data_IF_725838879485
#
_entry.id   IF_725838879485
#
_cell.length_a   1.000
_cell.length_b   1.000
_cell.length_c   1.000
_cell.angle_alpha   90.00
_cell.angle_beta   90.00
_cell.angle_gamma   90.00
#
_symmetry.space_group_name_H-M   'P 1'
#
loop_
_entity.id
_entity.type
_entity.pdbx_description
1 polymer ?
#
# COMPACT_ATOMS: atom_id res chain seq x y z
N UNK A 1 -24.32 24.48 4.52
CA UNK A 1 -24.65 22.63 4.20
C UNK A 1 -24.20 22.61 2.45
N UNK A 2 -24.15 23.45 1.80
CA UNK A 2 -23.54 22.60 0.61
C UNK A 2 -21.93 22.75 0.90
N UNK A 3 -20.87 23.25 1.02
CA UNK A 3 -19.76 22.75 1.41
C UNK A 3 -19.16 21.54 1.84
N UNK A 4 -20.02 21.25 2.58
CA UNK A 4 -19.55 19.89 3.78
C UNK A 4 -20.14 18.54 3.01
N UNK A 5 -21.18 18.91 1.58
CA UNK A 5 -21.68 17.63 0.93
C UNK A 5 -20.75 17.37 -0.55
N UNK A 6 -20.47 18.50 -0.97
CA UNK A 6 -19.60 19.22 -1.82
C UNK A 6 -18.22 18.05 -1.07
N UNK A 7 -17.59 18.31 -0.23
CA UNK A 7 -16.42 17.56 0.27
C UNK A 7 -16.98 16.37 0.59
N UNK A 8 -18.03 15.98 1.36
CA UNK A 8 -18.28 14.14 1.03
C UNK A 8 -18.12 13.88 -0.29
N UNK A 9 -18.94 14.20 -1.37
CA UNK A 9 -18.61 13.95 -2.24
C UNK A 9 -17.50 13.56 -3.11
N UNK A 10 -16.46 14.67 -3.03
CA UNK A 10 -15.12 14.82 -3.14
C UNK A 10 -14.01 13.78 -2.93
N UNK A 11 -14.26 13.15 -1.43
CA UNK A 11 -13.77 11.69 -1.09
C UNK A 11 -14.18 10.63 -1.35
N UNK A 12 -15.09 10.54 -1.27
CA UNK A 12 -15.60 9.45 -1.92
C UNK A 12 -15.70 9.30 -3.84
N UNK A 13 -15.61 9.89 -4.06
CA UNK A 13 -14.90 9.67 -5.66
C UNK A 13 -13.99 9.68 -6.09
N UNK A 14 -12.97 10.45 -5.17
CA UNK A 14 -11.22 9.90 -5.04
C UNK A 14 -11.28 8.90 -4.44
N UNK A 15 -12.09 8.28 -3.57
CA UNK A 15 -11.64 6.83 -2.88
C UNK A 15 -12.22 5.45 -4.14
N UNK A 16 -13.41 5.95 -4.86
CA UNK A 16 -13.97 4.88 -5.96
C UNK A 16 -13.25 5.05 -7.12
N UNK A 17 -12.08 6.41 -7.46
CA UNK A 17 -11.65 6.67 -8.47
C UNK A 17 -10.26 5.77 -8.00
N UNK A 18 -9.39 5.62 -6.96
CA UNK A 18 -8.27 4.76 -6.73
C UNK A 18 -8.56 3.18 -6.81
N UNK A 19 -10.05 2.99 -6.50
CA UNK A 19 -10.39 1.49 -6.59
C UNK A 19 -10.69 1.18 -7.80
N UNK A 20 -11.12 2.01 -8.73
CA UNK A 20 -11.06 1.59 -9.98
C UNK A 20 -9.68 1.19 -10.95
N UNK A 21 -8.75 2.06 -10.38
CA UNK A 21 -7.91 2.28 -10.95
C UNK A 21 -6.84 1.12 -10.73
N UNK A 22 -7.56 0.30 -9.61
CA UNK A 22 -6.57 -1.20 -9.50
C UNK A 22 -7.15 -2.18 -10.26
N UNK A 23 -8.76 -1.86 -11.04
CA UNK A 23 -8.83 -2.74 -11.74
C UNK A 23 -7.63 -2.42 -13.14
N UNK A 24 -7.91 -1.20 -13.73
CA UNK A 24 -7.01 -0.63 -14.67
C UNK A 24 -5.67 -0.81 -15.15
N UNK A 25 -4.75 -0.89 -13.52
CA UNK A 25 -3.45 -0.96 -13.38
C UNK A 25 -2.95 -2.07 -14.04
N UNK A 26 -3.42 -3.75 -13.70
CA UNK A 26 -3.21 -4.77 -14.14
C UNK A 26 -2.95 -4.31 -16.10
N UNK A 27 -3.67 -4.17 -16.89
CA UNK A 27 -4.23 -3.90 -18.09
C UNK A 27 -3.18 -2.87 -18.66
N UNK A 28 -2.17 -1.91 -17.92
CA UNK A 28 -1.44 -1.19 -18.52
C UNK A 28 -0.15 -2.01 -19.10
N UNK A 29 0.73 -1.61 -20.20
CA UNK A 29 2.02 -2.00 -20.29
C UNK A 29 3.23 -1.87 -19.62
N UNK A 30 3.46 -2.87 -19.33
CA UNK A 30 4.34 -3.41 -18.18
C UNK A 30 5.64 -2.21 -17.96
N UNK A 31 6.09 -1.78 -19.24
CA UNK A 31 7.09 -0.87 -19.14
C UNK A 31 6.34 0.58 -18.76
N UNK A 32 5.21 1.13 -18.78
CA UNK A 32 4.58 2.10 -18.47
C UNK A 32 4.48 2.17 -16.79
N UNK A 33 3.66 0.57 -16.62
CA UNK A 33 2.77 0.79 -15.35
C UNK A 33 3.45 1.43 -13.93
N UNK A 34 4.49 0.81 -13.86
CA UNK A 34 5.61 1.52 -12.58
C UNK A 34 5.42 3.35 -12.90
N UNK A 35 5.68 4.02 -14.22
CA UNK A 35 5.64 5.37 -14.17
C UNK A 35 4.75 6.19 -13.75
N UNK A 36 3.57 5.32 -14.47
CA UNK A 36 2.41 5.75 -14.10
C UNK A 36 1.43 5.74 -12.86
N UNK A 37 1.64 4.75 -11.95
CA UNK A 37 1.53 4.39 -10.74
C UNK A 37 2.11 5.23 -9.89
N UNK A 38 3.18 5.34 -9.67
CA UNK A 38 4.48 6.54 -9.16
C UNK A 38 3.93 7.99 -9.22
N UNK A 39 3.33 8.38 -10.60
CA UNK A 39 3.53 9.61 -11.48
C UNK A 39 1.77 10.10 -11.07
N UNK A 40 0.71 8.80 -10.92
CA UNK A 40 -0.39 9.69 -10.52
C UNK A 40 -0.39 9.55 -8.73
N UNK A 41 0.39 8.61 -8.50
CA UNK A 41 0.20 8.96 -6.79
C UNK A 41 1.02 10.34 -6.58
N UNK A 42 1.64 10.58 -7.27
CA UNK A 42 2.82 12.21 -6.74
C UNK A 42 1.55 13.28 -7.41
N UNK A 43 0.78 13.32 -8.47
CA UNK A 43 -0.16 14.05 -8.89
C UNK A 43 -1.27 14.09 -8.05
N UNK A 44 -1.57 13.29 -7.22
CA UNK A 44 -2.56 13.31 -6.07
C UNK A 44 -2.01 14.05 -4.71
N UNK A 45 -0.72 13.82 -4.62
CA UNK A 45 -0.04 14.44 -3.52
C UNK A 45 -0.13 16.14 -3.88
N UNK A 46 0.61 16.15 -5.01
CA UNK A 46 0.44 17.79 -5.52
C UNK A 46 -0.98 18.70 -5.55
N UNK A 47 -1.75 17.60 -6.06
CA UNK A 47 -3.07 18.74 -6.01
C UNK A 47 -3.52 18.56 -4.80
N UNK A 48 -3.34 17.67 -3.81
CA UNK A 48 -4.23 17.62 -2.80
C UNK A 48 -3.43 18.46 -1.44
N UNK A 49 -2.38 18.69 -2.03
CA UNK A 49 -1.10 19.54 -1.01
C UNK A 49 -1.11 18.53 0.26
N UNK A 50 -1.27 17.42 -0.31
CA UNK A 50 -0.92 16.36 1.31
C UNK A 50 0.30 16.72 1.66
N UNK A 51 0.34 16.81 3.40
CA UNK A 51 1.84 16.91 3.81
C UNK A 51 2.50 15.43 3.73
N UNK A 52 3.15 15.12 3.25
CA UNK A 52 4.54 13.75 3.31
C UNK A 52 5.02 13.96 4.36
N UNK A 53 5.16 14.89 5.59
CA UNK A 53 6.08 14.85 6.79
C UNK A 53 7.67 13.96 6.40
N UNK A 54 8.05 14.24 5.12
CA UNK A 54 9.59 13.64 5.25
C UNK A 54 10.73 14.52 5.29
N UNK A 55 10.39 15.75 6.21
CA UNK A 55 11.22 16.84 6.39
C UNK A 55 11.50 16.44 8.27
N UNK A 56 12.81 17.00 8.68
CA UNK A 56 12.97 16.82 9.71
C UNK A 56 12.09 17.84 10.86
N UNK A 57 11.21 17.38 12.11
CA UNK A 57 11.09 16.51 12.74
C UNK A 57 10.62 15.32 12.36
N UNK A 58 9.66 15.56 11.72
CA UNK A 58 8.66 14.74 11.17
C UNK A 58 9.02 13.22 10.53
N UNK A 59 10.29 13.28 10.18
CA UNK A 59 10.90 11.94 9.36
C UNK A 59 11.42 11.31 10.28
N UNK A 60 12.36 12.03 11.33
CA UNK A 60 12.99 11.44 12.20
C UNK A 60 11.87 10.65 13.42
N UNK A 61 10.49 10.85 13.74
CA UNK A 61 9.47 9.87 13.99
C UNK A 61 9.08 8.98 13.27
N UNK A 62 9.09 9.47 12.05
CA UNK A 62 9.03 8.35 10.57
C UNK A 62 9.39 7.12 10.92
N UNK A 63 10.73 7.24 10.62
CA UNK A 63 11.83 6.54 10.57
C UNK A 63 12.08 5.35 11.75
N UNK A 64 11.69 5.71 13.16
CA UNK A 64 11.71 5.32 14.31
C UNK A 64 10.52 4.51 14.20
N UNK A 65 9.41 4.92 14.27
CA UNK A 65 8.11 4.30 14.26
C UNK A 65 8.25 3.44 12.92
N UNK A 66 8.80 3.93 11.84
CA UNK A 66 8.66 3.11 10.74
C UNK A 66 9.11 1.29 11.12
N UNK A 67 10.73 2.06 11.58
CA UNK A 67 11.27 1.00 10.95
C UNK A 67 11.37 -0.38 12.50
N UNK A 68 10.40 0.23 13.29
CA UNK A 68 10.09 -0.91 14.62
C UNK A 68 9.11 -1.72 13.59
N UNK A 69 7.84 -0.79 12.91
CA UNK A 69 6.81 -1.71 12.63
C UNK A 69 7.13 -2.70 11.07
N UNK A 70 8.17 -1.84 9.87
CA UNK A 70 9.20 -3.01 9.16
C UNK A 70 9.52 -4.05 9.80
N UNK A 71 10.47 -4.19 10.64
CA UNK A 71 10.66 -5.19 11.78
C UNK A 71 9.76 -6.47 12.14
N UNK A 72 8.68 -6.04 12.47
CA UNK A 72 7.82 -6.77 13.34
C UNK A 72 6.88 -7.44 11.55
N UNK A 73 7.20 -6.54 10.46
CA UNK A 73 6.35 -6.69 10.04
C UNK A 73 6.86 -8.24 9.08
N UNK A 74 8.45 -7.55 9.08
CA UNK A 74 9.15 -8.64 8.24
C UNK A 74 9.32 -10.37 8.95
N UNK A 75 9.67 -10.45 10.47
CA UNK A 75 9.46 -10.64 11.40
C UNK A 75 8.34 -11.66 11.18
N UNK A 76 7.12 -11.21 10.90
CA UNK A 76 5.81 -11.96 11.10
C UNK A 76 5.56 -12.59 9.25
N UNK A 77 6.09 -11.85 8.40
CA UNK A 77 6.32 -12.58 6.87
C UNK A 77 7.26 -13.81 7.26
N UNK A 78 8.19 -13.66 7.44
CA UNK A 78 9.28 -14.97 7.73
C UNK A 78 8.88 -16.08 8.50
N UNK A 79 8.02 -15.34 9.76
CA UNK A 79 7.69 -16.66 10.90
C UNK A 79 6.44 -17.11 9.76
N UNK A 80 5.46 -16.88 9.08
CA UNK A 80 4.73 -17.24 8.77
C UNK A 80 4.87 -18.29 6.80
N UNK A 81 6.09 -18.13 7.04
CA UNK A 81 6.54 -18.74 5.56
C UNK A 81 7.13 -20.18 6.07
N UNK A 82 7.50 -20.33 7.81
CA UNK A 82 7.84 -21.68 7.50
C UNK A 82 6.16 -22.48 7.52
N UNK A 83 5.41 -22.15 7.88
CA UNK A 83 4.05 -22.85 7.57
C UNK A 83 3.94 -23.40 6.37
N UNK A 84 4.07 -25.11 6.29
CA UNK A 84 4.00 -25.37 4.53
C UNK A 84 3.01 -25.03 4.03
N UNK A 85 1.37 -24.50 3.96
CA UNK A 85 0.94 -24.31 3.09
C UNK A 85 1.20 -22.53 2.53
N UNK A 86 1.92 -22.13 3.18
CA UNK A 86 2.10 -20.54 3.04
C UNK A 86 3.60 -20.77 2.09
N UNK A 87 4.64 -21.86 2.26
CA UNK A 87 5.96 -21.85 1.27
C UNK A 87 5.31 -22.57 0.13
N UNK A 88 4.36 -23.38 0.66
CA UNK A 88 3.81 -23.85 -1.08
C UNK A 88 3.25 -22.88 -1.75
N UNK A 89 2.08 -22.39 -1.56
CA UNK A 89 1.50 -20.51 -2.11
C UNK A 89 2.49 -20.15 -2.73
N UNK A 90 3.80 -19.78 -1.79
CA UNK A 90 4.71 -18.83 -2.81
C UNK A 90 5.44 -19.60 -3.51
N UNK A 91 5.78 -20.71 -3.32
CA UNK A 91 6.58 -21.62 -4.50
C UNK A 91 6.38 -21.68 -6.34
N UNK A 92 4.86 -21.53 -5.66
CA UNK A 92 3.51 -21.47 -7.58
C UNK A 92 4.02 -19.79 -7.85
N UNK A 93 4.56 -19.06 -7.25
CA UNK A 93 4.02 -17.41 -7.62
C UNK A 93 5.58 -17.22 -8.48
N UNK A 94 5.23 -16.39 -9.55
CA UNK A 94 6.39 -16.03 -10.51
C UNK A 94 6.70 -14.62 -10.05
N UNK A 95 7.84 -14.33 -10.03
CA UNK A 95 8.40 -12.77 -10.13
C UNK A 95 7.82 -12.21 -11.24
N UNK A 96 7.43 -10.98 -11.10
CA UNK A 96 6.96 -10.20 -12.56
C UNK A 96 8.11 -9.29 -13.54
N UNK A 97 9.15 -10.02 -13.34
CA UNK A 97 9.79 -9.39 -14.14
C UNK A 97 12.04 -10.03 -13.74
N UNK A 98 12.52 -9.58 -13.87
CA UNK A 98 14.27 -9.41 -13.16
C UNK A 98 13.87 -9.21 -11.77
N UNK A 99 14.58 -9.98 -11.05
CA UNK A 99 14.72 -10.04 -9.44
C UNK A 99 15.12 -8.51 -9.16
N UNK A 100 16.29 -7.59 -9.87
CA UNK A 100 16.51 -6.52 -9.34
C UNK A 100 15.12 -5.00 -9.50
N UNK A 101 15.07 -5.46 -11.06
CA UNK A 101 13.26 -4.70 -11.44
C UNK A 101 12.25 -4.69 -10.31
N UNK A 102 12.06 -5.69 -10.07
CA UNK A 102 11.00 -6.27 -9.25
C UNK A 102 11.55 -5.51 -7.43
N UNK A 103 12.54 -5.80 -6.79
CA UNK A 103 13.02 -5.42 -5.88
C UNK A 103 12.70 -3.90 -5.74
N UNK A 104 13.87 -3.42 -6.50
CA UNK A 104 14.24 -2.19 -6.65
C UNK A 104 13.44 -1.00 -6.82
N UNK A 105 12.42 -1.47 -8.23
CA UNK A 105 12.09 -0.69 -8.71
C UNK A 105 10.31 -0.67 -8.70
N UNK A 106 9.51 -1.81 -8.96
CA UNK A 106 8.52 -2.03 -8.82
C UNK A 106 7.75 -2.14 -7.34
N UNK A 107 8.62 -2.87 -6.55
CA UNK A 107 7.78 -2.41 -5.01
C UNK A 107 8.11 -1.35 -4.86
N UNK A 108 9.23 -0.79 -4.39
CA UNK A 108 9.70 0.80 -4.08
C UNK A 108 8.44 2.06 -4.47
N UNK A 109 8.56 2.17 -5.99
CA UNK A 109 7.51 2.83 -6.79
C UNK A 109 6.63 2.17 -6.98
N UNK A 110 6.55 1.65 -7.47
CA UNK A 110 5.31 0.99 -8.56
C UNK A 110 4.28 0.55 -7.22
N UNK A 111 4.71 0.09 -6.33
CA UNK A 111 3.39 -0.33 -5.42
C UNK A 111 3.67 0.79 -3.96
N UNK A 112 4.84 0.84 -3.20
CA UNK A 112 5.01 1.70 -1.62
C UNK A 112 4.41 2.67 -2.21
N UNK A 113 5.47 3.67 -3.27
CA UNK A 113 5.31 5.06 -3.25
C UNK A 113 3.66 5.38 -3.82
N UNK A 114 3.42 4.73 -4.60
CA UNK A 114 2.14 4.72 -5.57
C UNK A 114 0.87 4.69 -4.41
N UNK A 115 1.05 3.87 -3.26
CA UNK A 115 -0.35 3.08 -2.90
C UNK A 115 -0.08 4.51 -1.50
N UNK A 116 1.02 4.68 -1.46
CA UNK A 116 0.91 5.35 -0.05
C UNK A 116 0.85 6.68 -0.28
N UNK A 117 1.34 7.72 -0.95
CA UNK A 117 1.11 8.84 -1.71
C UNK A 117 -0.72 9.17 -1.95
N UNK A 118 -1.37 7.71 -2.82
CA UNK A 118 -2.63 7.69 -3.16
C UNK A 118 -3.50 7.72 -2.17
N UNK A 119 -3.45 6.77 -0.90
CA UNK A 119 -4.28 6.81 0.27
C UNK A 119 -3.63 7.24 1.24
N UNK A 120 -2.64 7.22 2.37
CA UNK A 120 -2.46 7.44 3.07
C UNK A 120 -1.54 9.51 2.95
N UNK A 121 -1.55 9.57 1.84
CA UNK A 121 -1.53 11.39 1.78
C UNK A 121 -2.73 11.41 1.30
N UNK A 122 -3.17 11.64 -0.09
CA UNK A 122 -4.29 11.94 -0.79
C UNK A 122 -5.55 11.85 -0.32
N UNK A 123 -6.08 10.56 -0.36
CA UNK A 123 -7.23 9.98 0.45
C UNK A 123 -7.46 10.57 1.61
N UNK A 124 -6.36 9.93 2.77
CA UNK A 124 -6.57 10.42 4.04
C UNK A 124 -6.65 11.90 4.24
N UNK A 125 -5.96 13.03 3.71
CA UNK A 125 -6.32 14.01 3.81
C UNK A 125 -7.67 14.99 3.68
N UNK A 126 -8.13 14.26 2.10
CA UNK A 126 -9.51 14.68 1.72
C UNK A 126 -10.27 14.20 2.32
N UNK A 127 -10.68 12.57 2.78
CA UNK A 127 -11.41 12.20 3.69
C UNK A 127 -11.65 12.71 5.33
N UNK A 128 -10.59 13.50 6.05
CA UNK A 128 -10.26 13.64 7.31
C UNK A 128 -10.90 15.18 7.14
N UNK A 129 -10.74 16.07 5.90
CA UNK A 129 -11.64 16.82 5.34
C UNK A 129 -13.04 17.00 5.85
N UNK A 130 -13.23 15.86 4.90
CA UNK A 130 -14.80 15.56 4.55
C UNK A 130 -15.79 14.51 5.62
N UNK A 131 -14.97 14.15 6.69
CA UNK A 131 -15.30 12.88 7.52
C UNK A 131 -14.43 12.74 9.11
N UNK A 132 -13.99 13.93 9.64
CA UNK A 132 -12.86 13.73 10.72
C UNK A 132 -11.82 13.08 10.34
N UNK A 133 -10.98 12.91 11.45
CA UNK A 133 -9.83 12.30 11.39
C UNK A 133 -9.79 10.38 11.26
N UNK A 134 -10.81 9.87 12.45
CA UNK A 134 -11.69 8.78 12.08
C UNK A 134 -11.89 8.07 10.95
N UNK A 135 -13.19 8.78 10.65
CA UNK A 135 -13.64 8.30 9.05
C UNK A 135 -12.83 8.65 8.04
N UNK A 136 -11.89 9.51 7.82
CA UNK A 136 -11.01 9.67 6.63
C UNK A 136 -9.89 8.49 6.68
N UNK A 137 -9.64 7.97 7.60
CA UNK A 137 -8.51 6.76 8.18
C UNK A 137 -9.42 5.36 7.71
N UNK A 138 -10.75 5.14 8.30
CA UNK A 138 -11.44 4.41 7.88
C UNK A 138 -12.06 4.16 6.11
N UNK A 139 -12.22 5.96 5.85
CA UNK A 139 -12.90 5.61 4.53
C UNK A 139 -11.22 5.26 3.49
N UNK A 140 -9.88 5.57 3.69
CA UNK A 140 -8.94 4.98 3.37
C UNK A 140 -8.50 3.50 3.31
N UNK A 141 -8.57 3.19 4.48
CA UNK A 141 -8.26 1.66 4.69
C UNK A 141 -9.34 0.38 3.77
N UNK A 142 -11.06 1.34 4.23
CA UNK A 142 -11.60 0.48 3.28
C UNK A 142 -11.50 0.24 1.34
N UNK A 143 -11.05 1.74 1.03
CA UNK A 143 -10.59 1.71 -0.39
C UNK A 143 -9.41 1.28 -0.81
N UNK A 144 -8.65 0.66 0.73
CA UNK A 144 -7.18 -0.03 0.15
C UNK A 144 -7.47 -1.32 0.27
N UNK A 145 -8.39 -1.57 0.82
CA UNK A 145 -8.71 -2.83 1.15
C UNK A 145 -9.56 -3.76 -0.23
N UNK A 146 -10.83 -2.54 -0.84
CA UNK A 146 -11.18 -2.98 -2.04
C UNK A 146 -10.48 -2.76 -3.36
N UNK A 147 -9.56 -1.78 -3.80
CA UNK A 147 -8.23 -1.99 -4.37
C UNK A 147 -7.24 -3.34 -4.46
N UNK A 148 -7.47 -4.04 -3.75
CA UNK A 148 -6.63 -5.46 -3.93
C UNK A 148 -7.91 -6.82 -4.41
N UNK A 149 -8.93 -6.09 -4.99
CA UNK A 149 -10.36 -7.44 -5.60
C UNK A 149 -9.26 -7.84 -6.60
N UNK A 150 -8.75 -7.38 -7.34
CA UNK A 150 -8.17 -7.77 -8.93
C UNK A 150 -7.22 -8.64 -8.77
N UNK A 151 -6.01 -8.75 -7.68
CA UNK A 151 -5.40 -9.09 -7.46
C UNK A 151 -5.31 -10.47 -6.75
N UNK A 152 -6.31 -10.09 -5.62
CA UNK A 152 -6.97 -11.90 -5.06
C UNK A 152 -7.36 -12.37 -6.15
N UNK A 153 -7.95 -12.26 -7.07
CA UNK A 153 -8.87 -12.89 -8.16
C UNK A 153 -7.62 -13.75 -9.35
N UNK A 154 -7.02 -12.49 -9.52
CA UNK A 154 -5.38 -12.61 -10.67
C UNK A 154 -4.77 -14.09 -9.85
N UNK A 155 -5.01 -14.06 -8.59
CA UNK A 155 -4.56 -14.90 -7.20
C UNK A 155 -4.90 -16.44 -7.50
N UNK A 156 -6.76 -16.23 -7.24
CA UNK A 156 -7.12 -17.18 -7.14
C UNK A 156 -7.40 -17.20 -5.19
N UNK A 157 -7.28 -16.09 -4.67
CA UNK A 157 -7.24 -15.48 -3.08
C UNK A 157 -9.02 -15.51 -2.79
N UNK A 158 -8.90 -15.65 -1.75
CA UNK A 158 -10.19 -15.25 -1.26
C UNK A 158 -10.42 -14.12 -1.21
N UNK A 159 -11.34 -13.36 -2.33
CA UNK A 159 -11.86 -11.68 -2.34
C UNK A 159 -11.49 -10.87 -0.54
N UNK A 160 -12.98 -12.04 0.09
CA UNK A 160 -13.63 -10.91 1.51
C UNK A 160 -12.32 -11.07 1.90
N UNK A 161 -11.30 -12.41 2.16
CA UNK A 161 -10.32 -12.41 2.74
C UNK A 161 -8.92 -11.09 2.47
N UNK A 162 -9.02 -11.14 1.31
CA UNK A 162 -7.74 -9.81 1.03
C UNK A 162 -8.34 -9.14 1.50
N UNK A 163 -9.42 -8.39 0.68
CA UNK A 163 -9.79 -7.26 1.39
C UNK A 163 -9.97 -6.82 2.83
N UNK A 164 -10.34 -7.82 3.86
CA UNK A 164 -10.49 -7.75 4.82
C UNK A 164 -9.10 -7.38 5.59
N UNK A 165 -7.77 -8.23 5.53
CA UNK A 165 -6.17 -8.43 5.85
C UNK A 165 -5.89 -7.15 5.50
N UNK A 166 -5.88 -6.79 3.66
CA UNK A 166 -5.60 -5.69 3.52
C UNK A 166 -6.27 -4.33 3.85
N UNK A 167 -7.58 -4.26 4.09
CA UNK A 167 -8.05 -3.49 4.88
C UNK A 167 -7.35 -2.92 6.35
N UNK A 168 -7.64 -3.63 6.96
CA UNK A 168 -6.83 -3.88 8.09
C UNK A 168 -5.43 -3.44 8.60
N UNK A 169 -4.55 -3.66 7.16
CA UNK A 169 -3.25 -3.40 7.01
C UNK A 169 -2.92 -1.83 6.60
N UNK A 170 -4.37 -1.37 5.62
CA UNK A 170 -4.47 0.22 5.25
C UNK A 170 -4.55 1.03 6.72
N UNK A 171 -5.40 0.54 7.55
CA UNK A 171 -5.50 1.02 9.03
C UNK A 171 -5.08 1.32 9.44
N UNK A 172 -3.47 0.25 9.78
CA UNK A 172 -2.36 -0.06 10.53
C UNK A 172 -1.62 1.34 9.67
N UNK A 173 -1.27 1.23 8.73
CA UNK A 173 -0.38 2.16 7.92
C UNK A 173 -1.43 3.74 7.71
N UNK A 174 -2.83 3.81 8.13
CA UNK A 174 -2.80 5.19 8.45
C UNK A 174 -2.79 5.57 9.69
N UNK A 175 -2.96 4.59 10.84
CA UNK A 175 -2.09 4.43 11.45
C UNK A 175 -0.77 5.08 12.17
N UNK A 176 0.16 4.59 11.42
CA UNK A 176 1.83 5.16 11.48
C UNK A 176 1.63 6.64 11.06
N UNK A 177 1.10 6.40 9.69
CA UNK A 177 1.33 7.89 9.35
C UNK A 177 0.98 9.04 10.40
N UNK A 178 -0.39 9.37 10.79
CA UNK A 178 -1.10 9.57 11.56
C UNK A 178 -0.58 10.05 13.28
N UNK A 179 0.47 8.62 13.36
CA UNK A 179 1.30 9.09 14.71
C UNK A 179 2.65 9.23 14.82
N UNK A 180 2.94 9.22 13.38
CA UNK A 180 4.53 9.84 13.33
C UNK A 180 4.50 11.24 13.49
N UNK A 181 3.29 11.41 12.12
CA UNK A 181 3.15 12.78 11.28
C UNK A 181 4.06 12.73 9.82
N UNK A 182 4.42 11.34 9.19
CA UNK A 182 5.03 11.10 8.44
C UNK A 182 4.69 9.78 7.60
N UNK A 183 5.12 9.96 6.08
CA UNK A 183 4.73 9.06 5.39
C UNK A 183 5.75 8.14 5.37
N UNK A 184 7.22 8.01 5.87
CA UNK A 184 8.29 7.66 5.57
C UNK A 184 7.49 6.26 6.95
N UNK A 185 6.62 6.17 7.85
CA UNK A 185 6.57 5.18 8.75
C UNK A 185 5.67 4.20 7.92
N UNK A 186 4.57 4.28 7.42
CA UNK A 186 3.84 3.66 6.67
C UNK A 186 4.65 2.72 5.48
N UNK A 187 5.56 4.04 4.71
CA UNK A 187 6.09 3.24 3.63
C UNK A 187 7.23 2.08 4.17
N UNK A 188 8.18 2.50 5.04
CA UNK A 188 9.22 1.42 5.61
C UNK A 188 8.06 -0.12 6.22
N UNK A 189 6.98 0.19 6.68
CA UNK A 189 6.38 -1.19 7.04
C UNK A 189 6.24 -2.12 5.70
N UNK A 190 5.52 -0.84 4.96
CA UNK A 190 5.04 -1.66 3.54
C UNK A 190 5.89 -2.27 2.64
N UNK A 191 7.14 -1.55 2.80
CA UNK A 191 8.26 -1.39 1.66
C UNK A 191 8.68 -2.99 2.16
N UNK A 192 8.56 -3.20 3.85
CA UNK A 192 8.90 -4.18 4.49
C UNK A 192 8.43 -5.78 4.40
N UNK A 193 7.19 -5.55 4.08
CA UNK A 193 5.86 -7.01 3.84
C UNK A 193 6.06 -6.90 2.52
N UNK A 194 6.52 -6.48 1.80
CA UNK A 194 6.62 -6.45 0.56
C UNK A 194 7.60 -7.70 0.03
N UNK A 195 9.06 -6.71 0.33
CA UNK A 195 10.29 -7.30 0.18
C UNK A 195 10.47 -7.93 0.64
N UNK A 196 9.98 -8.61 2.29
CA UNK A 196 10.07 -10.44 2.96
C UNK A 196 8.85 -10.98 1.98
N UNK A 197 7.91 -10.34 1.02
CA UNK A 197 7.04 -11.74 1.00
C UNK A 197 8.25 -12.16 -0.66
N UNK A 198 8.63 -11.37 -1.53
CA UNK A 198 9.41 -11.33 -2.79
C UNK A 198 10.52 -12.25 -2.70
N UNK A 199 11.20 -12.07 -1.19
CA UNK A 199 12.47 -12.78 -0.69
C UNK A 199 11.76 -14.01 -0.49
N UNK A 200 10.76 -14.68 0.25
CA UNK A 200 10.24 -15.32 0.66
C UNK A 200 9.91 -15.90 -0.83
N UNK A 201 9.25 -15.40 -1.75
CA UNK A 201 8.96 -16.37 -2.66
C UNK A 201 10.08 -16.64 -3.83
N UNK A 202 10.87 -15.86 -3.87
CA UNK A 202 12.67 -16.23 -4.12
C UNK A 202 13.31 -17.83 -3.73
N UNK A 203 12.98 -17.89 -1.93
CA UNK A 203 13.54 -18.52 -1.07
C UNK A 203 12.77 -20.03 -1.48
N UNK A 204 11.59 -19.91 -1.87
CA UNK A 204 10.69 -21.05 -1.78
C UNK A 204 11.10 -21.40 -3.07
N UNK A 205 11.48 -21.25 -3.87
CA UNK A 205 12.00 -21.39 -5.82
C UNK A 205 12.62 -22.25 -5.78
N UNK A 206 13.97 -21.92 -4.60
CA UNK A 206 15.36 -22.20 -4.68
C UNK A 206 15.16 -23.59 -4.80
N UNK A 207 16.01 -24.56 -5.64
CA UNK A 207 16.02 -26.01 -5.28
C UNK A 207 16.83 -26.37 -4.28
N UNK A 208 16.30 -27.11 -3.23
CA UNK A 208 16.80 -27.46 -1.87
C UNK A 208 18.70 -27.57 -2.44
N UNK A 209 19.41 -27.44 -1.58
CA UNK A 209 21.13 -28.00 -1.99
C UNK A 209 21.29 -29.46 -2.11
#
# INVERSE_FOLDING_TARGET
>A
MSDRRFRRAGALSLAAALVGWSFVGPRLPASWRVVLQAGVGGALVLVTRAPLGLGPPRLRAGLRLGSAAAFSAASTVAATTLLAPVRQSMAVREPPGTVPDWLLVRIPLGTVWSEESAFRAALAIVGSAAFGRHGGRLLQATAFGLSHIPDARATGESVAATVLVTGIGGWLFGWLADRSGSLAAPMLAHLAINEAGAIAVLAARSPNP
#
